data_IF_242408869298
#
_entry.id   IF_242408869298
#
_cell.length_a   1.000
_cell.length_b   1.000
_cell.length_c   1.000
_cell.angle_alpha   90.00
_cell.angle_beta   90.00
_cell.angle_gamma   90.00
#
_symmetry.space_group_name_H-M   'P 1'
#
loop_
_entity.id
_entity.type
_entity.pdbx_description
1 polymer ?
#
# COMPACT_ATOMS: atom_id res chain seq x y z
N UNK A 1 -23.11 -31.18 19.39
CA UNK A 1 -22.65 -31.84 19.95
C UNK A 1 -21.89 -30.19 21.09
N UNK A 2 -21.94 -30.75 22.92
CA UNK A 2 -21.30 -29.79 23.33
C UNK A 2 -19.55 -29.90 23.90
N UNK A 3 -18.54 -29.02 23.45
CA UNK A 3 -17.36 -28.86 23.11
C UNK A 3 -17.47 -27.84 24.51
N UNK A 4 -17.03 -28.34 25.58
CA UNK A 4 -16.93 -27.94 26.93
C UNK A 4 -14.95 -27.88 27.10
N UNK A 5 -14.45 -27.09 27.08
CA UNK A 5 -13.22 -27.10 27.45
C UNK A 5 -12.83 -27.33 28.55
N UNK A 6 -11.27 -28.19 29.37
CA UNK A 6 -11.69 -28.97 30.56
C UNK A 6 -11.30 -28.00 31.45
N UNK A 7 -10.64 -27.05 31.38
CA UNK A 7 -10.73 -26.09 32.30
C UNK A 7 -11.35 -24.84 32.84
N UNK A 8 -12.52 -24.77 32.30
CA UNK A 8 -14.20 -23.71 32.25
C UNK A 8 -13.59 -22.38 31.94
N UNK A 9 -12.74 -22.00 30.92
CA UNK A 9 -12.29 -20.76 30.60
C UNK A 9 -12.86 -20.86 29.04
N UNK A 10 -13.01 -22.02 28.26
CA UNK A 10 -13.80 -21.24 27.09
C UNK A 10 -15.16 -22.69 27.13
N UNK A 11 -16.32 -21.84 26.34
CA UNK A 11 -17.49 -22.15 25.97
C UNK A 11 -17.75 -22.88 24.13
N UNK A 12 -17.43 -24.09 23.84
CA UNK A 12 -18.27 -24.57 22.86
C UNK A 12 -19.58 -24.93 22.59
N UNK A 13 -20.23 -24.54 21.83
CA UNK A 13 -21.19 -25.28 20.95
C UNK A 13 -20.88 -25.38 19.37
N UNK A 14 -21.98 -26.70 19.36
CA UNK A 14 -22.23 -26.40 17.43
C UNK A 14 -23.53 -26.31 17.23
N UNK A 15 -24.44 -25.62 16.65
CA UNK A 15 -25.61 -25.49 16.72
C UNK A 15 -25.76 -24.77 14.99
N UNK A 16 -26.36 -26.06 14.18
CA UNK A 16 -26.84 -26.24 12.81
C UNK A 16 -25.27 -26.15 12.64
N UNK A 17 -25.05 -25.58 11.73
CA UNK A 17 -23.87 -25.45 11.10
C UNK A 17 -22.28 -24.09 11.53
N UNK A 18 -23.24 -23.72 12.57
CA UNK A 18 -22.27 -23.03 13.59
C UNK A 18 -21.81 -23.44 14.42
N UNK A 19 -19.85 -23.51 14.18
CA UNK A 19 -19.30 -23.73 15.66
C UNK A 19 -18.94 -22.20 16.59
N UNK A 20 -19.54 -22.06 17.51
CA UNK A 20 -19.63 -20.83 18.51
C UNK A 20 -18.54 -21.14 19.71
N UNK A 21 -17.45 -20.79 19.70
CA UNK A 21 -16.68 -20.69 20.91
C UNK A 21 -16.15 -19.46 21.30
N UNK A 22 -16.58 -19.34 22.64
CA UNK A 22 -16.61 -18.03 23.56
C UNK A 22 -16.06 -18.30 24.98
N UNK A 23 -15.74 -16.91 25.54
CA UNK A 23 -15.07 -17.04 26.72
C UNK A 23 -16.15 -17.45 27.67
N UNK A 24 -17.43 -17.16 27.57
CA UNK A 24 -18.45 -17.33 28.49
C UNK A 24 -19.68 -18.32 27.84
N UNK A 25 -20.54 -18.82 29.25
CA UNK A 25 -21.51 -19.48 28.57
C UNK A 25 -22.78 -18.67 28.06
N UNK A 26 -22.68 -17.60 28.76
CA UNK A 26 -24.18 -16.11 28.46
C UNK A 26 -23.63 -15.77 26.82
N UNK A 27 -22.50 -15.80 26.55
CA UNK A 27 -22.32 -14.89 25.35
C UNK A 27 -22.08 -16.08 24.00
N UNK A 28 -22.46 -17.44 24.68
CA UNK A 28 -22.29 -18.05 23.40
C UNK A 28 -23.53 -18.42 23.34
N UNK A 29 -24.13 -18.68 24.37
CA UNK A 29 -25.95 -18.52 23.80
C UNK A 29 -26.61 -17.66 23.48
N UNK A 30 -25.83 -16.22 23.59
CA UNK A 30 -26.70 -14.78 22.55
C UNK A 30 -26.22 -15.05 21.88
N UNK A 31 -24.60 -15.35 21.37
CA UNK A 31 -24.28 -15.41 20.03
C UNK A 31 -25.40 -16.47 19.34
N UNK A 32 -25.77 -17.81 19.42
CA UNK A 32 -26.29 -19.01 18.70
C UNK A 32 -27.85 -18.04 18.86
N UNK A 33 -28.52 -17.27 19.39
CA UNK A 33 -29.78 -16.49 19.62
C UNK A 33 -29.83 -15.64 18.09
N UNK A 34 -28.22 -14.91 18.16
CA UNK A 34 -28.04 -14.33 16.77
C UNK A 34 -28.54 -14.48 16.08
N UNK A 35 -27.06 -15.99 15.40
CA UNK A 35 -27.34 -16.79 14.35
C UNK A 35 -28.64 -16.93 14.26
N UNK A 36 -29.37 -17.43 14.87
CA UNK A 36 -30.67 -18.01 14.55
C UNK A 36 -31.17 -17.09 13.89
N UNK A 37 -31.13 -15.89 13.39
CA UNK A 37 -32.03 -15.10 13.18
C UNK A 37 -30.96 -14.50 11.47
N UNK A 38 -30.06 -15.16 11.31
CA UNK A 38 -29.34 -14.79 10.21
C UNK A 38 -30.37 -15.48 9.08
N UNK A 39 -30.99 -15.06 8.35
CA UNK A 39 -31.00 -15.56 6.91
C UNK A 39 -30.08 -15.16 6.16
N UNK A 40 -29.39 -16.17 5.47
CA UNK A 40 -28.79 -16.54 4.83
C UNK A 40 -29.34 -16.28 3.37
N UNK A 41 -29.79 -15.47 3.10
CA UNK A 41 -30.78 -14.55 1.64
C UNK A 41 -29.48 -15.01 0.55
N UNK A 42 -30.34 -15.73 -0.10
CA UNK A 42 -29.61 -16.66 -1.44
C UNK A 42 -29.39 -15.34 -2.53
N UNK A 43 -28.25 -14.25 -2.41
CA UNK A 43 -27.95 -14.09 -3.76
C UNK A 43 -26.82 -13.20 -3.77
N UNK A 44 -26.03 -14.16 -3.43
CA UNK A 44 -24.61 -14.45 -4.17
C UNK A 44 -23.88 -16.02 -3.31
N UNK A 45 -23.11 -16.38 -4.40
CA UNK A 45 -22.40 -17.93 -4.00
C UNK A 45 -22.02 -18.03 -2.75
N UNK A 46 -22.92 -19.29 -1.55
CA UNK A 46 -22.50 -19.39 -0.05
C UNK A 46 -21.28 -20.01 -0.56
N UNK A 47 -20.48 -19.23 0.48
CA UNK A 47 -19.14 -19.75 0.85
C UNK A 47 -19.01 -21.15 1.22
N UNK A 48 -18.33 -21.73 0.36
CA UNK A 48 -18.17 -22.63 0.97
C UNK A 48 -17.32 -23.41 2.70
N UNK A 49 -17.47 -22.39 3.02
CA UNK A 49 -16.57 -22.06 4.20
C UNK A 49 -17.17 -20.69 4.84
N UNK A 50 -17.50 -20.35 6.47
CA UNK A 50 -17.30 -18.84 7.25
C UNK A 50 -17.06 -18.75 8.32
N UNK A 51 -16.10 -18.22 8.65
CA UNK A 51 -15.57 -18.12 10.29
C UNK A 51 -16.03 -16.85 10.43
N UNK A 52 -16.87 -16.60 11.87
CA UNK A 52 -17.21 -15.11 12.47
C UNK A 52 -16.39 -15.05 13.76
N UNK A 53 -15.63 -13.49 13.79
CA UNK A 53 -14.93 -13.50 15.20
C UNK A 53 -15.28 -12.50 15.80
N UNK A 54 -15.57 -12.70 17.21
CA UNK A 54 -16.03 -11.01 17.24
C UNK A 54 -14.94 -10.81 18.85
N UNK A 55 -14.02 -9.64 18.93
CA UNK A 55 -13.43 -9.29 20.09
C UNK A 55 -14.32 -8.34 20.96
N UNK A 56 -14.63 -8.78 21.82
CA UNK A 56 -15.00 -7.62 23.16
C UNK A 56 -14.00 -6.80 23.39
N UNK A 57 -13.24 -5.32 22.88
CA UNK A 57 -12.66 -4.71 23.33
C UNK A 57 -12.89 -4.06 24.88
N UNK A 58 -14.22 -4.12 25.57
CA UNK A 58 -14.04 -3.49 26.85
C UNK A 58 -13.57 -5.19 28.14
N UNK A 59 -13.83 -5.87 27.36
CA UNK A 59 -13.62 -7.19 28.17
C UNK A 59 -11.92 -7.24 28.02
N UNK A 60 -11.25 -7.59 27.12
CA UNK A 60 -9.87 -7.26 26.47
C UNK A 60 -9.41 -6.31 27.52
N UNK A 61 -9.48 -5.14 27.38
CA UNK A 61 -9.21 -3.70 28.71
C UNK A 61 -9.09 -4.11 30.06
N UNK A 62 -10.57 -4.34 30.32
CA UNK A 62 -10.89 -5.10 31.55
C UNK A 62 -9.92 -6.13 31.85
N UNK A 63 -9.56 -7.17 31.54
CA UNK A 63 -9.15 -8.47 31.96
C UNK A 63 -7.20 -8.20 31.57
N UNK A 64 -6.76 -7.79 30.70
CA UNK A 64 -5.55 -7.08 30.64
C UNK A 64 -5.04 -5.91 31.87
N UNK A 65 -5.97 -5.38 32.73
CA UNK A 65 -5.89 -4.50 33.79
C UNK A 65 -5.26 -2.73 33.29
N UNK A 66 -5.58 -2.80 32.12
CA UNK A 66 -5.16 -1.32 31.37
C UNK A 66 -6.77 -0.83 30.87
N UNK A 67 -6.59 0.66 30.78
CA UNK A 67 -7.65 1.31 29.94
C UNK A 67 -7.46 1.20 28.37
N UNK A 68 -6.16 0.83 27.82
CA UNK A 68 -6.07 0.60 26.49
C UNK A 68 -5.48 -0.40 26.58
N UNK A 69 -5.65 -1.57 25.60
CA UNK A 69 -4.41 -2.29 24.79
C UNK A 69 -3.52 -2.23 23.46
N UNK A 70 -3.71 -0.85 22.67
CA UNK A 70 -3.17 -0.38 21.74
C UNK A 70 -2.45 0.60 22.19
N UNK A 71 -1.39 1.46 22.06
CA UNK A 71 -0.54 2.50 22.18
C UNK A 71 -1.21 3.80 21.45
N UNK A 72 -1.69 4.81 21.82
CA UNK A 72 -1.87 6.10 20.59
C UNK A 72 -0.46 6.42 20.28
N UNK A 73 0.49 6.78 20.82
CA UNK A 73 1.53 6.71 19.92
C UNK A 73 2.41 5.56 19.92
N UNK A 74 2.71 5.85 18.25
CA UNK A 74 3.81 4.81 17.52
C UNK A 74 4.93 5.10 17.70
N UNK A 75 5.87 4.14 17.40
CA UNK A 75 7.28 3.80 17.42
C UNK A 75 8.16 3.68 16.41
N UNK A 76 7.07 3.84 15.39
CA UNK A 76 7.56 3.54 13.71
C UNK A 76 6.79 4.76 13.32
N UNK A 77 7.42 5.39 12.49
CA UNK A 77 6.65 6.78 11.49
C UNK A 77 5.95 5.94 9.97
N UNK A 78 6.38 5.08 9.79
CA UNK A 78 6.01 4.19 8.51
C UNK A 78 4.44 3.48 9.06
N UNK A 79 4.68 3.27 10.22
CA UNK A 79 3.88 2.05 10.49
C UNK A 79 2.27 3.25 11.47
N UNK A 80 3.12 4.52 11.63
CA UNK A 80 1.82 5.25 12.03
C UNK A 80 0.92 6.09 10.59
N UNK A 81 1.70 6.49 10.03
CA UNK A 81 1.28 6.98 8.66
C UNK A 81 0.25 6.21 7.74
N UNK A 82 0.85 4.58 8.38
CA UNK A 82 -0.47 3.45 7.06
C UNK A 82 -1.07 3.01 8.10
N UNK A 83 -1.06 2.94 9.23
CA UNK A 83 -2.05 2.23 10.31
C UNK A 83 -2.70 3.04 11.49
N UNK A 84 -1.86 3.96 11.61
CA UNK A 84 -2.02 4.93 13.04
C UNK A 84 -3.22 5.61 13.50
N UNK A 85 -4.62 5.85 12.32
CA UNK A 85 -5.77 6.32 12.91
C UNK A 85 -6.68 4.82 12.87
N UNK A 86 -6.33 3.34 12.03
CA UNK A 86 -7.14 2.94 11.86
C UNK A 86 -6.78 1.85 13.51
N UNK A 87 -5.63 1.85 13.94
CA UNK A 87 -5.04 1.65 15.58
C UNK A 87 -6.38 2.27 16.31
N UNK A 88 -6.13 3.54 16.39
CA UNK A 88 -6.73 4.10 17.44
C UNK A 88 -8.30 3.71 16.90
N UNK A 89 -9.12 3.45 16.16
CA UNK A 89 -10.16 3.71 15.87
C UNK A 89 -10.33 2.36 16.44
N UNK A 90 -9.15 1.51 16.52
CA UNK A 90 -9.66 -0.11 16.88
C UNK A 90 -9.51 -0.11 18.50
N UNK A 91 -8.51 1.19 18.94
CA UNK A 91 -8.42 0.77 20.47
C UNK A 91 -9.50 1.90 21.57
N UNK A 92 -10.24 2.34 20.88
CA UNK A 92 -11.29 3.06 21.26
C UNK A 92 -12.68 2.33 21.23
N UNK A 93 -12.76 1.50 20.39
CA UNK A 93 -14.11 0.73 19.71
C UNK A 93 -14.47 0.18 21.27
N UNK A 94 -15.36 -0.45 20.87
CA UNK A 94 -16.38 -1.63 21.44
C UNK A 94 -16.34 -2.84 21.33
N UNK A 95 -16.07 -3.03 20.19
CA UNK A 95 -16.29 -4.77 19.81
C UNK A 95 -15.26 -4.30 18.19
N UNK A 96 -14.66 -5.71 17.65
CA UNK A 96 -14.06 -5.75 16.51
C UNK A 96 -14.68 -6.96 16.06
N UNK A 97 -15.15 -7.00 14.77
CA UNK A 97 -16.14 -8.06 14.37
C UNK A 97 -15.05 -8.23 12.75
N UNK A 98 -14.46 -9.77 13.16
CA UNK A 98 -13.91 -10.08 11.77
C UNK A 98 -14.95 -11.03 11.17
N UNK A 99 -14.67 -11.37 9.91
CA UNK A 99 -16.02 -12.50 8.72
C UNK A 99 -14.89 -12.61 7.91
N UNK A 100 -14.22 -13.85 7.93
CA UNK A 100 -13.89 -14.70 6.83
C UNK A 100 -14.38 -15.93 5.78
N UNK A 101 -14.45 -15.03 4.40
CA UNK A 101 -15.85 -16.15 3.84
C UNK A 101 -14.52 -17.36 2.64
N UNK A 102 -14.63 -18.33 2.64
CA UNK A 102 -13.73 -18.61 1.81
C UNK A 102 -14.95 -19.76 0.49
N UNK A 103 -14.72 -19.00 -0.42
CA UNK A 103 -15.45 -20.07 -1.67
C UNK A 103 -14.30 -21.38 -2.32
N UNK A 104 -14.78 -21.35 -3.60
CA UNK A 104 -14.17 -22.76 -3.90
C UNK A 104 -12.78 -22.09 -5.17
N UNK A 105 -12.67 -20.66 -5.27
CA UNK A 105 -11.77 -20.19 -5.88
C UNK A 105 -11.30 -18.46 -5.27
N UNK A 106 -11.28 -18.39 -4.10
CA UNK A 106 -11.00 -17.79 -3.02
C UNK A 106 -11.70 -17.18 -1.47
N UNK A 107 -10.78 -16.03 -1.57
CA UNK A 107 -10.90 -15.92 -0.14
C UNK A 107 -11.35 -14.24 -0.09
N UNK A 108 -12.21 -13.78 1.30
CA UNK A 108 -12.77 -12.32 1.82
C UNK A 108 -12.59 -12.55 3.24
N UNK A 109 -11.57 -11.71 4.01
CA UNK A 109 -11.79 -11.14 4.97
C UNK A 109 -12.30 -9.95 5.39
N UNK A 110 -13.28 -9.53 6.04
CA UNK A 110 -13.64 -8.38 6.47
C UNK A 110 -13.39 -8.16 7.41
N UNK A 111 -12.86 -7.06 8.47
CA UNK A 111 -12.79 -6.67 9.77
C UNK A 111 -13.65 -5.10 9.90
N UNK A 112 -14.39 -5.41 11.06
CA UNK A 112 -15.14 -3.81 11.04
C UNK A 112 -14.99 -3.77 12.70
N UNK A 113 -15.18 -2.12 12.80
CA UNK A 113 -14.93 -1.80 14.21
C UNK A 113 -16.55 -1.07 14.97
N UNK A 114 -17.11 -0.45 15.37
CA UNK A 114 -18.19 -0.36 15.99
C UNK A 114 -17.89 1.38 16.61
N UNK A 115 -16.70 1.46 16.62
CA UNK A 115 -16.39 2.94 16.31
C UNK A 115 -15.76 3.69 14.65
N UNK A 116 -15.42 4.75 14.73
CA UNK A 116 -15.37 5.66 13.33
C UNK A 116 -14.45 6.38 14.11
N UNK A 117 -14.43 7.61 12.41
CA UNK A 117 -13.67 8.92 12.67
C UNK A 117 -13.88 9.63 13.45
N UNK A 118 -15.16 9.77 13.66
CA UNK A 118 -15.51 10.60 14.88
C UNK A 118 -15.68 10.49 16.19
N UNK A 119 -14.92 9.24 16.79
CA UNK A 119 -14.46 9.14 18.01
C UNK A 119 -13.07 9.07 18.27
N UNK A 120 -12.08 9.20 17.26
CA UNK A 120 -10.92 9.60 17.47
C UNK A 120 -10.30 10.92 17.62
N UNK A 121 -9.12 11.49 18.23
CA UNK A 121 -9.33 12.76 18.90
C UNK A 121 -8.86 13.53 17.35
N UNK A 122 -7.97 14.74 17.40
CA UNK A 122 -8.01 15.65 15.85
C UNK A 122 -6.37 15.14 15.37
N UNK A 123 -5.71 14.69 16.23
CA UNK A 123 -4.38 13.81 15.32
C UNK A 123 -4.40 13.05 14.55
N UNK A 124 -5.35 11.81 15.16
CA UNK A 124 -5.49 10.92 14.63
C UNK A 124 -6.59 10.82 13.50
N UNK A 125 -7.83 11.99 13.53
CA UNK A 125 -8.67 11.92 12.45
C UNK A 125 -7.97 12.78 11.00
N UNK A 126 -6.64 13.22 10.99
CA UNK A 126 -5.28 13.67 9.83
C UNK A 126 -5.11 12.26 9.12
N UNK A 127 -5.04 11.04 9.58
CA UNK A 127 -5.18 9.72 9.27
C UNK A 127 -6.07 9.05 8.47
N UNK A 128 -7.26 9.60 9.02
CA UNK A 128 -8.65 9.05 8.13
C UNK A 128 -9.68 9.93 7.65
N UNK A 129 -9.81 9.36 5.71
CA UNK A 129 -10.15 10.62 5.15
C UNK A 129 -11.52 9.87 5.12
N UNK A 130 -12.85 10.91 5.04
CA UNK A 130 -14.21 10.42 4.60
C UNK A 130 -14.56 10.63 3.25
N UNK A 131 -13.46 11.29 2.04
CA UNK A 131 -13.63 11.69 0.73
C UNK A 131 -13.57 10.67 0.03
N UNK A 132 -14.50 10.45 -1.26
CA UNK A 132 -14.83 9.68 -2.13
C UNK A 132 -14.93 8.25 -1.99
N UNK A 133 -15.27 7.28 -2.72
CA UNK A 133 -15.20 6.13 -2.59
C UNK A 133 -14.56 5.57 -4.04
N UNK A 134 -13.81 5.98 -4.62
CA UNK A 134 -13.52 6.13 -5.72
C UNK A 134 -12.30 5.20 -6.42
N UNK A 135 -11.58 4.58 -7.07
CA UNK A 135 -10.36 3.89 -6.63
C UNK A 135 -9.39 4.93 -6.93
N UNK A 136 -7.82 4.79 -5.95
CA UNK A 136 -6.84 5.01 -5.42
C UNK A 136 -5.51 5.15 -7.02
N UNK A 137 -5.52 4.08 -6.81
CA UNK A 137 -4.63 3.48 -7.70
C UNK A 137 -4.61 3.35 -9.22
N UNK A 138 -4.33 4.04 -9.92
CA UNK A 138 -4.56 3.90 -11.39
C UNK A 138 -4.00 2.31 -12.02
N UNK A 139 -4.51 2.01 -13.06
CA UNK A 139 -4.34 0.22 -13.45
C UNK A 139 -3.25 0.39 -14.70
N UNK A 140 -2.51 -0.12 -14.81
CA UNK A 140 -1.37 0.19 -15.87
C UNK A 140 -1.14 -1.65 -16.86
N UNK A 141 -0.24 -1.71 -17.81
CA UNK A 141 -0.19 -2.90 -18.20
C UNK A 141 0.76 -3.60 -17.16
N UNK A 142 0.95 -4.76 -17.36
CA UNK A 142 1.89 -5.59 -16.22
C UNK A 142 2.46 -4.91 -15.03
N UNK A 143 0.95 -4.14 -14.27
CA UNK A 143 1.02 -3.64 -12.67
C UNK A 143 1.65 -5.24 -12.03
N UNK A 144 2.62 -4.79 -11.19
CA UNK A 144 2.68 -5.90 -10.25
C UNK A 144 2.00 -5.52 -8.76
N UNK A 145 1.60 -4.71 -8.61
CA UNK A 145 1.15 -3.62 -7.93
C UNK A 145 1.17 -2.32 -7.48
N UNK A 146 0.66 -1.58 -6.18
CA UNK A 146 0.23 -0.72 -5.83
C UNK A 146 -0.27 -0.07 -4.88
N UNK A 147 -0.24 0.46 -4.11
CA UNK A 147 -0.98 1.25 -2.76
C UNK A 147 -0.96 2.85 -3.06
N UNK A 148 -2.14 2.85 -2.02
CA UNK A 148 -2.62 4.46 -2.14
C UNK A 148 -3.13 4.87 -0.59
N UNK A 149 -2.76 5.88 0.22
CA UNK A 149 -3.09 6.32 0.92
C UNK A 149 -3.79 7.65 0.85
N UNK A 150 -4.78 7.97 1.44
CA UNK A 150 -5.89 9.21 1.85
C UNK A 150 -5.63 9.77 3.11
N UNK A 151 -4.50 10.80 3.11
CA UNK A 151 -4.28 11.25 4.81
C UNK A 151 -4.21 13.15 4.37
N UNK A 152 -4.53 13.67 5.25
CA UNK A 152 -4.62 15.05 5.90
C UNK A 152 -2.46 15.19 6.09
N UNK A 153 -1.54 15.23 4.11
CA UNK A 153 -0.35 15.06 5.01
C UNK A 153 0.13 16.25 5.77
N UNK A 154 0.19 17.39 5.23
CA UNK A 154 0.37 18.63 6.18
C UNK A 154 -0.11 18.78 7.52
N UNK A 155 -0.83 18.42 7.83
CA UNK A 155 -1.79 18.39 9.12
C UNK A 155 -0.96 16.86 9.92
N UNK A 156 -1.13 16.01 9.31
CA UNK A 156 -0.86 14.65 9.87
C UNK A 156 1.10 15.28 10.37
N UNK A 157 1.44 16.19 9.22
CA UNK A 157 3.61 16.27 9.62
C UNK A 157 3.39 17.23 10.99
N UNK A 158 2.45 17.83 11.07
CA UNK A 158 2.70 19.35 11.85
C UNK A 158 2.04 18.87 13.27
N UNK A 159 1.31 17.40 13.54
CA UNK A 159 0.82 17.22 14.46
C UNK A 159 1.54 15.92 15.22
N UNK A 160 2.45 15.66 14.39
CA UNK A 160 3.66 14.31 14.61
C UNK A 160 3.92 13.95 16.13
N UNK A 161 4.53 15.08 16.94
CA UNK A 161 4.98 14.90 18.29
C UNK A 161 3.44 14.32 19.14
N UNK A 162 2.17 14.46 18.45
CA UNK A 162 0.84 13.92 19.49
C UNK A 162 1.15 12.53 18.85
N UNK A 163 1.44 12.31 17.81
CA UNK A 163 0.98 11.03 17.03
C UNK A 163 2.31 9.89 17.04
N UNK A 164 3.67 10.67 17.59
CA UNK A 164 4.44 9.42 17.42
C UNK A 164 5.33 9.50 18.83
N UNK A 165 6.00 8.68 19.21
CA UNK A 165 7.20 8.40 20.51
C UNK A 165 8.15 9.87 20.14
N UNK A 166 8.95 10.10 20.99
CA UNK A 166 9.56 11.22 21.14
C UNK A 166 11.63 10.93 20.60
N UNK A 167 11.67 9.70 20.89
CA UNK A 167 12.81 8.73 20.05
C UNK A 167 12.05 9.09 18.50
N UNK A 168 11.18 8.80 17.68
CA UNK A 168 11.35 8.82 16.44
C UNK A 168 11.09 10.25 15.76
N UNK A 169 11.46 10.98 16.70
CA UNK A 169 10.96 13.33 16.22
C UNK A 169 12.43 13.25 15.31
N UNK A 170 13.74 13.09 16.09
CA UNK A 170 14.85 13.24 15.44
C UNK A 170 15.47 12.48 13.84
N UNK A 171 14.40 11.91 13.38
CA UNK A 171 14.43 11.25 12.33
C UNK A 171 13.93 11.98 11.29
N UNK A 172 13.19 13.05 11.82
CA UNK A 172 12.64 13.71 11.06
C UNK A 172 13.45 15.54 10.73
N UNK A 173 13.76 15.67 11.40
CA UNK A 173 15.02 16.96 11.73
C UNK A 173 15.93 16.43 10.74
N UNK A 174 16.66 15.16 10.51
CA UNK A 174 17.39 14.69 9.59
C UNK A 174 16.67 14.74 7.73
N UNK A 175 15.70 14.18 8.04
CA UNK A 175 14.71 13.87 6.66
C UNK A 175 14.62 15.35 5.90
N UNK A 176 13.94 17.11 7.26
CA UNK A 176 14.21 18.15 6.64
C UNK A 176 15.58 18.76 6.14
N UNK A 177 16.35 18.25 6.79
CA UNK A 177 17.90 18.87 6.51
C UNK A 177 18.20 17.90 5.02
N UNK A 178 18.20 16.95 4.78
CA UNK A 178 18.39 16.61 3.60
C UNK A 178 17.67 16.48 2.57
N UNK A 179 16.40 17.28 2.78
CA UNK A 179 15.56 17.89 1.64
C UNK A 179 15.93 19.32 1.28
N UNK A 180 16.33 19.59 2.11
CA UNK A 180 16.97 21.28 2.18
C UNK A 180 17.71 21.65 0.71
N UNK A 181 18.76 20.12 0.46
CA UNK A 181 19.84 20.05 -0.54
C UNK A 181 19.21 19.88 -1.60
N UNK A 182 17.82 19.43 -1.86
CA UNK A 182 17.00 18.94 -2.87
C UNK A 182 16.15 20.35 -3.50
N UNK A 183 15.95 21.08 -2.09
CA UNK A 183 15.00 21.93 -2.32
C UNK A 183 15.66 23.68 -1.42
N UNK A 184 16.12 23.86 -1.76
CA UNK A 184 16.67 24.91 -1.02
C UNK A 184 15.57 26.01 -0.64
N UNK A 185 15.42 26.31 0.58
CA UNK A 185 14.91 27.38 1.03
C UNK A 185 13.08 27.16 0.94
N UNK A 186 13.11 25.70 1.17
CA UNK A 186 11.53 25.63 1.00
C UNK A 186 11.02 24.52 2.68
N UNK A 187 10.41 24.39 2.94
CA UNK A 187 9.76 24.23 4.06
C UNK A 187 9.10 23.12 3.88
N UNK A 188 9.23 21.77 4.28
CA UNK A 188 8.75 20.52 3.76
C UNK A 188 7.04 20.55 4.26
N UNK A 189 6.30 21.47 5.11
CA UNK A 189 5.12 21.06 5.75
C UNK A 189 4.46 22.31 5.06
N UNK A 190 4.83 23.09 4.51
CA UNK A 190 4.22 24.68 4.67
C UNK A 190 4.52 24.65 2.78
N UNK A 191 5.59 24.18 2.59
CA UNK A 191 5.82 24.71 0.80
C UNK A 191 5.51 23.52 -0.16
N UNK A 192 5.52 22.09 0.81
CA UNK A 192 6.10 21.08 -0.27
C UNK A 192 4.22 20.11 -0.05
N UNK A 193 4.22 19.75 1.12
CA UNK A 193 2.96 19.04 1.64
C UNK A 193 1.76 19.69 1.28
N UNK A 194 1.97 21.36 1.98
CA UNK A 194 0.76 21.75 1.99
C UNK A 194 0.37 21.80 0.01
N UNK A 195 0.83 21.44 -0.73
CA UNK A 195 0.69 20.69 -2.12
C UNK A 195 0.11 20.10 -2.66
N UNK A 196 -0.29 18.93 -1.95
CA UNK A 196 -0.78 18.27 -1.77
C UNK A 196 -1.91 17.58 -1.46
N UNK A 197 -3.13 17.36 -2.14
CA UNK A 197 -4.24 16.75 -2.27
C UNK A 197 -4.12 15.36 -1.00
N UNK A 198 -5.63 15.35 -0.54
CA UNK A 198 -5.44 13.58 0.54
C UNK A 198 -4.69 12.75 -0.21
N UNK A 199 -5.16 12.20 -1.71
CA UNK A 199 -4.36 10.90 -1.88
C UNK A 199 -2.81 10.99 -2.49
N UNK A 200 -1.94 10.30 -1.97
CA UNK A 200 -0.77 9.73 -2.07
C UNK A 200 -0.80 8.04 -3.17
N UNK A 201 -0.35 7.51 -4.27
CA UNK A 201 -0.59 6.78 -4.88
C UNK A 201 1.14 5.64 -5.33
N UNK A 202 1.39 4.86 -4.82
CA UNK A 202 2.50 4.07 -5.30
C UNK A 202 2.36 3.37 -6.16
N UNK A 203 2.78 2.92 -7.20
CA UNK A 203 2.42 1.96 -8.72
C UNK A 203 3.89 1.49 -9.15
N UNK A 204 3.98 -0.10 -8.82
CA UNK A 204 5.03 -0.98 -9.73
C UNK A 204 4.31 -1.61 -10.76
N UNK A 205 5.21 -1.89 -11.64
CA UNK A 205 5.01 -2.52 -13.13
C UNK A 205 6.43 -3.44 -13.41
N UNK A 206 6.52 -4.40 -13.65
CA UNK A 206 7.18 -4.93 -15.06
C UNK A 206 7.50 -4.31 -15.94
N UNK A 207 8.84 -4.01 -16.22
CA UNK A 207 9.27 -3.67 -17.73
C UNK A 207 9.94 -4.04 -18.64
N UNK A 208 9.50 -3.52 -20.15
CA UNK A 208 10.34 -3.94 -21.14
C UNK A 208 11.72 -3.53 -21.89
N UNK A 209 12.01 -2.62 -20.63
CA UNK A 209 13.97 -2.22 -21.06
C UNK A 209 13.81 -1.78 -22.26
N UNK A 210 12.79 -0.62 -23.26
CA UNK A 210 12.76 -0.09 -24.19
C UNK A 210 13.82 0.45 -24.80
N UNK A 211 14.72 1.10 -24.10
CA UNK A 211 15.97 2.13 -23.97
C UNK A 211 17.11 1.44 -24.05
N UNK A 212 17.38 0.08 -24.08
CA UNK A 212 18.54 -0.84 -23.89
C UNK A 212 18.44 -1.41 -25.37
N UNK A 213 19.14 -1.79 -25.91
CA UNK A 213 19.92 -2.70 -26.78
C UNK A 213 20.27 -4.08 -26.26
N UNK A 214 19.38 -4.95 -25.26
CA UNK A 214 20.24 -5.83 -24.31
C UNK A 214 18.85 -5.95 -23.21
N UNK A 215 19.57 -6.51 -21.83
CA UNK A 215 18.69 -6.13 -20.60
C UNK A 215 19.90 -6.05 -19.44
N UNK A 216 19.21 -5.77 -18.51
CA UNK A 216 19.94 -5.41 -17.31
C UNK A 216 20.19 -6.77 -16.70
N UNK A 217 21.51 -6.82 -16.17
CA UNK A 217 21.25 -8.65 -15.27
C UNK A 217 20.74 -9.12 -14.08
N UNK A 218 20.17 -7.77 -13.32
CA UNK A 218 19.19 -8.02 -12.82
C UNK A 218 17.76 -6.79 -12.70
N UNK A 219 16.90 -7.39 -13.27
CA UNK A 219 15.53 -6.56 -13.82
C UNK A 219 14.51 -6.56 -12.42
N UNK A 220 14.92 -5.10 -12.61
CA UNK A 220 13.90 -4.52 -11.38
C UNK A 220 12.33 -4.14 -12.36
N UNK A 221 11.53 -4.21 -11.13
CA UNK A 221 10.23 -3.50 -12.05
C UNK A 221 10.51 -2.14 -11.76
N UNK A 222 9.73 -1.22 -12.66
CA UNK A 222 9.56 0.42 -12.31
C UNK A 222 9.13 0.64 -11.55
N UNK A 223 9.07 1.59 -10.87
CA UNK A 223 7.90 2.27 -9.38
C UNK A 223 8.12 4.04 -10.11
N UNK A 224 5.99 4.22 -9.12
CA UNK A 224 6.03 5.24 -9.62
C UNK A 224 5.41 6.15 -8.73
N UNK A 225 5.18 7.40 -8.16
CA UNK A 225 4.46 7.96 -7.11
C UNK A 225 3.36 8.89 -7.94
N UNK A 226 2.19 9.13 -7.42
CA UNK A 226 1.51 10.04 -8.31
C UNK A 226 0.64 10.68 -7.46
N UNK A 227 1.15 12.04 -7.63
CA UNK A 227 0.75 12.73 -6.36
C UNK A 227 -0.75 13.56 -6.77
N UNK A 228 -1.49 13.90 -5.91
CA UNK A 228 -2.68 14.89 -6.33
C UNK A 228 -2.12 16.28 -5.75
N UNK A 229 -2.29 17.26 -6.58
CA UNK A 229 -2.14 18.50 -6.32
C UNK A 229 -3.34 19.74 -6.24
N UNK A 230 -3.03 19.60 -4.72
CA UNK A 230 -3.76 21.23 -4.83
C UNK A 230 -3.53 22.20 -5.63
N UNK A 231 -2.21 23.53 -6.13
CA UNK A 231 -2.39 23.68 -6.72
C UNK A 231 -1.32 22.99 -8.13
N UNK A 232 -1.90 22.80 -9.08
CA UNK A 232 -1.41 21.95 -9.97
C UNK A 232 0.29 22.49 -10.89
N UNK A 233 0.07 24.00 -10.56
CA UNK A 233 1.41 24.64 -12.01
C UNK A 233 1.95 24.77 -10.22
N UNK A 234 2.03 25.30 -9.26
CA UNK A 234 3.46 25.92 -8.27
C UNK A 234 3.85 24.58 -8.21
N UNK A 235 2.82 23.59 -7.70
CA UNK A 235 2.95 21.50 -7.25
C UNK A 235 4.01 21.62 -8.39
N UNK A 236 4.13 21.26 -9.48
CA UNK A 236 4.78 21.10 -10.61
C UNK A 236 5.94 21.79 -10.76
N UNK A 237 5.79 23.03 -10.67
CA UNK A 237 7.40 23.69 -10.78
C UNK A 237 8.14 23.38 -9.51
N UNK A 238 7.72 22.94 -8.23
CA UNK A 238 8.18 22.39 -6.88
C UNK A 238 9.08 21.07 -7.35
N UNK A 239 8.33 20.36 -7.95
CA UNK A 239 8.66 18.83 -8.14
C UNK A 239 9.48 18.55 -9.55
N UNK A 240 9.13 19.70 -10.56
CA UNK A 240 9.76 19.72 -11.55
C UNK A 240 11.76 20.26 -11.37
N UNK A 241 11.66 21.05 -10.32
CA UNK A 241 12.75 21.94 -8.94
C UNK A 241 13.61 20.56 -8.52
N UNK A 242 13.02 20.04 -7.91
CA UNK A 242 13.07 18.65 -7.03
C UNK A 242 14.49 17.50 -8.15
N UNK A 243 13.30 17.08 -9.43
CA UNK A 243 13.50 16.24 -10.39
C UNK A 243 15.05 16.82 -11.26
N UNK A 244 15.16 18.07 -11.46
CA UNK A 244 16.49 19.01 -12.16
C UNK A 244 17.19 18.71 -10.53
N UNK A 245 17.58 18.90 -9.50
CA UNK A 245 18.22 19.29 -8.93
C UNK A 245 18.82 17.45 -8.11
N UNK A 246 18.10 16.63 -8.69
CA UNK A 246 18.20 15.30 -8.31
C UNK A 246 19.26 14.58 -9.60
N UNK A 247 18.89 14.88 -10.68
CA UNK A 247 19.12 14.71 -12.13
C UNK A 247 20.97 15.31 -11.98
N UNK A 248 21.29 16.74 -11.36
CA UNK A 248 22.24 17.82 -11.36
C UNK A 248 23.30 16.74 -10.77
N UNK A 249 23.10 16.59 -9.13
CA UNK A 249 23.49 15.68 -8.06
C UNK A 249 24.35 14.24 -8.35
N UNK A 250 23.16 13.49 -9.57
CA UNK A 250 23.81 12.30 -9.91
C UNK A 250 24.28 12.46 -10.76
N UNK A 251 24.19 13.07 -11.40
CA UNK A 251 25.27 13.23 -12.65
C UNK A 251 26.62 13.66 -12.09
N UNK A 252 26.62 14.43 -11.03
CA UNK A 252 28.21 14.94 -10.75
C UNK A 252 28.99 13.87 -9.98
N UNK A 253 28.03 13.01 -9.46
CA UNK A 253 28.65 11.97 -9.02
C UNK A 253 29.23 10.75 -9.28
N UNK A 254 28.06 10.62 -11.44
CA UNK A 254 28.29 10.26 -12.23
C UNK A 254 29.56 10.27 -12.47
N UNK A 255 30.10 11.61 -13.21
CA UNK A 255 31.77 12.23 -13.06
C UNK A 255 32.95 11.65 -12.14
N UNK A 256 32.27 11.94 -11.11
CA UNK A 256 33.13 11.56 -9.92
C UNK A 256 33.57 9.79 -10.10
N UNK A 257 33.23 9.26 -10.34
CA UNK A 257 33.21 7.72 -10.44
C UNK A 257 33.41 7.36 -12.24
N UNK A 258 33.60 7.96 -12.87
CA UNK A 258 33.87 7.62 -14.21
C UNK A 258 32.55 6.83 -14.81
N UNK A 259 31.30 7.01 -14.50
CA UNK A 259 29.79 6.34 -15.08
C UNK A 259 29.52 7.28 -16.03
N UNK A 260 28.36 6.77 -16.74
CA UNK A 260 27.73 7.61 -18.03
C UNK A 260 26.63 8.66 -17.37
N UNK A 261 27.13 10.03 -17.04
CA UNK A 261 26.35 10.97 -17.18
C UNK A 261 24.35 10.45 -17.49
N UNK A 262 23.12 11.51 -16.94
CA UNK A 262 22.17 10.89 -17.96
C UNK A 262 22.13 12.83 -18.42
N UNK A 263 21.38 12.55 -19.60
CA UNK A 263 20.98 14.07 -20.48
C UNK A 263 19.64 14.15 -20.17
N UNK A 264 18.94 15.01 -19.81
CA UNK A 264 17.52 15.69 -19.14
C UNK A 264 17.06 15.94 -20.91
N UNK A 265 15.82 15.09 -20.98
CA UNK A 265 15.17 15.28 -22.61
C UNK A 265 13.95 15.34 -22.38
N UNK A 266 12.89 15.91 -22.98
CA UNK A 266 11.34 16.05 -23.30
C UNK A 266 11.02 15.66 -24.16
N UNK A 267 9.08 15.13 -23.97
CA UNK A 267 8.90 15.23 -25.43
C UNK A 267 7.13 15.08 -24.94
N UNK A 268 6.58 15.19 -25.90
CA UNK A 268 4.87 15.36 -25.71
C UNK A 268 4.61 13.83 -25.43
N UNK A 269 3.63 13.02 -24.69
CA UNK A 269 2.97 11.95 -24.90
C UNK A 269 1.62 12.22 -24.34
N UNK A 270 0.77 11.56 -25.15
CA UNK A 270 -0.86 12.18 -24.74
C UNK A 270 -0.69 13.40 -25.08
N UNK A 271 -0.40 14.50 -25.58
CA UNK A 271 -0.67 16.03 -25.36
C UNK A 271 0.24 16.28 -23.99
N UNK A 272 0.49 15.41 -22.66
CA UNK A 272 1.30 15.78 -21.44
C UNK A 272 3.20 16.07 -21.89
N UNK A 273 3.54 17.16 -21.71
CA UNK A 273 4.95 17.31 -21.48
C UNK A 273 5.59 16.09 -20.58
N UNK A 274 6.23 15.14 -20.71
CA UNK A 274 7.10 14.73 -20.17
C UNK A 274 8.76 14.89 -19.92
N UNK A 275 9.08 15.21 -18.91
CA UNK A 275 10.58 15.20 -18.33
C UNK A 275 11.46 14.16 -18.20
N UNK A 276 11.90 13.71 -18.41
CA UNK A 276 12.77 12.18 -18.18
C UNK A 276 14.27 12.46 -18.58
N UNK A 277 15.39 11.78 -18.01
CA UNK A 277 16.36 11.71 -17.59
C UNK A 277 16.74 9.84 -18.90
N UNK A 278 17.69 9.83 -20.25
CA UNK A 278 18.29 9.72 -20.33
C UNK A 278 19.98 9.13 -20.69
N UNK A 279 20.32 8.00 -21.11
CA UNK A 279 21.55 7.69 -21.74
C UNK A 279 21.67 8.43 -23.01
N UNK A 280 23.41 8.89 -23.11
CA UNK A 280 23.75 9.58 -24.37
C UNK A 280 23.72 8.53 -25.41
N UNK A 281 24.09 7.23 -25.04
CA UNK A 281 24.11 6.25 -26.17
C UNK A 281 23.54 4.81 -25.42
N UNK A 282 22.98 4.37 -26.24
CA UNK A 282 21.60 3.00 -25.68
C UNK A 282 22.35 1.96 -25.20
N UNK A 283 23.20 2.34 -24.34
CA UNK A 283 23.42 0.97 -23.31
C UNK A 283 23.30 -0.78 -24.22
N UNK A 284 24.31 -1.26 -24.38
CA UNK A 284 24.87 -2.93 -25.63
C UNK A 284 24.30 -3.82 -24.41
N UNK A 285 24.35 -4.91 -24.76
CA UNK A 285 25.05 -6.33 -24.31
C UNK A 285 23.83 -6.60 -22.97
N UNK A 286 24.28 -8.26 -22.61
CA UNK A 286 23.39 -8.64 -21.73
C UNK A 286 24.28 -8.62 -20.73
N UNK A 287 23.30 -8.75 -19.33
CA UNK A 287 23.88 -8.58 -18.29
C UNK A 287 23.68 -7.22 -17.82
N UNK A 288 23.33 -6.01 -18.35
CA UNK A 288 23.84 -4.80 -17.88
C UNK A 288 24.00 -4.53 -16.27
N UNK A 289 24.77 -2.88 -15.90
CA UNK A 289 24.90 -2.85 -14.43
C UNK A 289 23.24 -2.66 -14.26
N UNK A 290 23.26 -2.55 -13.11
CA UNK A 290 21.52 -2.28 -12.43
C UNK A 290 21.30 -0.95 -12.66
N UNK A 291 22.01 0.09 -12.46
CA UNK A 291 21.61 1.42 -12.72
C UNK A 291 20.78 1.55 -13.99
N UNK A 292 21.04 0.78 -15.07
CA UNK A 292 20.26 0.94 -17.01
C UNK A 292 18.81 0.34 -16.66
N UNK A 293 18.64 -0.21 -15.24
CA UNK A 293 17.16 -0.13 -15.00
C UNK A 293 16.36 1.13 -15.27
N UNK A 294 17.07 1.91 -14.69
CA UNK A 294 16.14 3.10 -14.19
C UNK A 294 16.24 4.17 -15.67
N UNK A 295 15.19 4.97 -16.19
CA UNK A 295 15.03 6.14 -17.15
C UNK A 295 14.22 7.24 -16.69
N UNK A 296 14.50 7.95 -15.31
CA UNK A 296 13.43 8.16 -14.45
C UNK A 296 12.51 9.56 -15.38
N UNK A 297 11.24 9.39 -14.89
CA UNK A 297 10.95 10.54 -15.93
C UNK A 297 9.38 10.74 -15.11
N UNK A 298 8.79 12.18 -15.50
CA UNK A 298 8.04 13.10 -14.67
C UNK A 298 6.95 13.83 -15.87
N UNK A 299 5.43 13.84 -15.12
CA UNK A 299 4.83 14.69 -15.96
C UNK A 299 3.42 14.55 -15.21
N UNK A 300 3.07 16.00 -15.49
CA UNK A 300 1.88 16.70 -14.88
C UNK A 300 0.35 15.93 -16.08
N UNK A 301 -0.56 15.54 -15.26
CA UNK A 301 -1.77 15.20 -16.04
C UNK A 301 -3.33 15.74 -15.04
N UNK A 302 -3.28 17.02 -16.16
CA UNK A 302 -4.62 17.59 -15.23
C UNK A 302 -3.80 18.32 -13.90
N UNK A 303 -4.58 17.77 -12.58
CA UNK A 303 -4.24 18.32 -11.17
C UNK A 303 -2.97 17.17 -10.65
N UNK A 304 -2.84 15.57 -11.27
CA UNK A 304 -2.07 14.81 -10.60
C UNK A 304 -0.19 14.91 -11.32
N UNK A 305 0.70 14.89 -10.39
CA UNK A 305 1.79 14.76 -11.14
C UNK A 305 2.22 13.26 -10.77
N UNK A 306 2.71 12.74 -11.63
CA UNK A 306 3.28 11.56 -11.69
C UNK A 306 5.47 12.09 -12.23
N UNK A 307 5.72 10.75 -11.13
CA UNK A 307 7.07 10.44 -11.25
C UNK A 307 7.59 9.16 -10.89
N UNK A 308 8.26 8.56 -11.83
CA UNK A 308 8.49 6.95 -12.02
C UNK A 308 9.79 7.00 -12.64
N UNK A 309 10.39 5.78 -11.97
CA UNK A 309 11.50 5.24 -11.95
C UNK A 309 11.70 4.97 -13.58
N UNK A 310 11.04 4.93 -14.55
CA UNK A 310 11.07 4.23 -16.23
C UNK A 310 9.77 5.34 -17.15
N UNK A 311 10.30 5.75 -18.05
CA UNK A 311 9.16 6.41 -19.20
C UNK A 311 8.19 5.36 -19.28
N UNK A 312 8.88 4.48 -19.80
CA UNK A 312 7.71 2.96 -20.08
C UNK A 312 6.33 3.59 -18.69
N UNK A 313 6.31 3.09 -18.10
CA UNK A 313 6.08 3.52 -16.70
C UNK A 313 5.19 5.01 -17.02
N UNK A 314 5.82 6.02 -16.77
CA UNK A 314 4.89 7.71 -17.40
C UNK A 314 4.23 7.36 -18.17
N UNK A 315 4.35 6.96 -19.06
CA UNK A 315 3.50 7.19 -20.18
C UNK A 315 2.56 6.06 -20.01
N UNK A 316 2.41 5.05 -19.74
CA UNK A 316 1.48 4.01 -19.39
C UNK A 316 0.60 4.48 -17.94
N UNK A 317 1.15 5.43 -17.24
CA UNK A 317 0.38 6.15 -15.74
C UNK A 317 -0.36 7.35 -16.40
N UNK A 318 0.07 8.03 -17.57
CA UNK A 318 -0.72 9.08 -18.40
C UNK A 318 -1.65 8.55 -19.41
N UNK A 319 -0.92 7.98 -19.95
CA UNK A 319 -2.80 6.99 -20.43
C UNK A 319 -3.84 6.31 -19.45
N UNK A 320 -3.31 5.76 -18.21
CA UNK A 320 -4.36 5.66 -17.68
C UNK A 320 -4.66 6.54 -16.51
N UNK A 321 -4.21 7.43 -16.24
CA UNK A 321 -5.38 8.82 -15.54
C UNK A 321 -5.68 9.68 -16.65
N UNK A 322 -5.84 9.63 -18.11
CA UNK A 322 -6.15 10.32 -18.93
C UNK A 322 -7.75 10.01 -19.50
N UNK A 323 -7.62 8.44 -19.10
CA UNK A 323 -8.96 7.40 -19.07
C UNK A 323 -10.13 7.61 -18.09
N UNK A 324 -9.31 7.64 -16.75
CA UNK A 324 -10.15 7.92 -15.89
C UNK A 324 -10.44 9.29 -14.96
N UNK A 325 -12.23 9.66 -14.84
CA UNK A 325 -12.37 10.64 -14.41
C UNK A 325 -11.35 11.67 -13.03
N UNK A 326 -11.18 12.61 -13.61
CA UNK A 326 -11.23 13.68 -12.60
C UNK A 326 -11.50 13.85 -11.23
N UNK A 327 -12.62 14.17 -11.28
CA UNK A 327 -13.78 14.13 -10.15
C UNK A 327 -14.15 13.32 -9.67
N UNK A 328 -13.36 13.00 -7.94
CA UNK A 328 -13.96 12.40 -6.67
C UNK A 328 -15.05 13.12 -6.76
N UNK A 329 -16.46 12.61 -6.26
CA UNK A 329 -18.09 12.62 -5.81
C UNK A 329 -18.01 12.66 -4.64
N UNK A 330 -17.55 14.00 -3.89
CA UNK A 330 -17.22 14.17 -2.29
C UNK A 330 -18.79 13.74 -2.05
N UNK A 331 -20.03 13.59 -1.80
CA UNK A 331 -21.32 13.09 -1.88
C UNK A 331 -21.12 11.84 -0.85
N UNK A 332 -19.80 11.10 -0.63
CA UNK A 332 -19.72 9.94 0.18
C UNK A 332 -19.89 9.80 1.43
N UNK A 333 -20.76 9.18 2.23
CA UNK A 333 -21.13 8.74 3.61
C UNK A 333 -19.24 7.98 4.08
N UNK A 334 -18.85 7.48 3.02
CA UNK A 334 -18.11 6.58 3.58
C UNK A 334 -16.38 7.22 2.45
N UNK A 335 -16.01 6.98 3.04
CA UNK A 335 -14.10 7.32 1.99
C UNK A 335 -13.24 6.41 2.38
N UNK A 336 -12.55 6.37 0.89
CA UNK A 336 -11.69 4.98 0.48
C UNK A 336 -10.55 5.50 1.35
N UNK A 337 -9.74 5.31 2.54
CA UNK A 337 -8.57 5.47 3.29
C UNK A 337 -7.09 4.86 2.83
N UNK A 338 -7.07 3.62 2.88
CA UNK A 338 -6.63 2.80 2.27
C UNK A 338 -6.60 1.91 0.89
N UNK A 339 -5.83 1.40 0.08
CA UNK A 339 -5.86 0.71 -1.08
C UNK A 339 -4.32 0.25 -1.07
N UNK A 340 -4.34 -1.38 -1.15
CA UNK A 340 -3.34 -1.67 -2.01
C UNK A 340 -3.97 -3.32 -2.63
N UNK A 341 -2.84 -3.31 -3.16
CA UNK A 341 -2.78 -4.25 -4.62
C UNK A 341 -1.86 -5.39 -4.69
N UNK A 342 -1.71 -6.39 -5.21
CA UNK A 342 -0.37 -7.00 -5.62
C UNK A 342 -1.00 -8.20 -6.75
N UNK A 343 -0.10 -8.38 -7.65
CA UNK A 343 -0.37 -9.27 -8.87
C UNK A 343 0.63 -10.38 -8.49
N UNK A 344 0.56 -11.58 -7.96
CA UNK A 344 1.56 -12.71 -7.87
C UNK A 344 2.05 -13.10 -8.90
N UNK A 345 0.96 -13.04 -10.05
CA UNK A 345 1.36 -13.56 -12.07
C UNK A 345 2.93 -12.83 -11.89
N UNK A 346 2.70 -11.69 -12.36
CA UNK A 346 3.08 -10.42 -11.91
C UNK A 346 5.10 -10.75 -11.59
N UNK A 347 4.55 -10.97 -10.52
CA UNK A 347 5.64 -11.00 -9.45
C UNK A 347 5.93 -12.40 -9.54
N UNK A 348 5.92 -13.48 -10.20
CA UNK A 348 6.28 -14.67 -10.78
C UNK A 348 7.34 -14.07 -11.53
N UNK A 349 6.55 -13.68 -12.38
CA UNK A 349 7.08 -13.67 -14.11
C UNK A 349 8.89 -12.66 -14.07
N UNK A 350 8.37 -11.18 -12.61
CA UNK A 350 9.69 -11.16 -12.42
C UNK A 350 11.33 -11.70 -11.66
N UNK A 351 10.81 -12.78 -10.76
CA UNK A 351 11.15 -13.75 -10.05
C UNK A 351 12.54 -14.58 -11.15
N UNK A 352 11.34 -15.03 -12.22
CA UNK A 352 11.85 -15.92 -13.24
C UNK A 352 12.91 -15.15 -14.09
N UNK A 353 12.45 -13.64 -14.17
CA UNK A 353 13.62 -13.39 -15.16
C UNK A 353 14.95 -12.91 -14.31
N UNK A 354 14.78 -12.97 -13.08
CA UNK A 354 16.18 -13.14 -12.51
C UNK A 354 16.91 -14.43 -11.56
N UNK A 355 16.64 -15.58 -12.23
CA UNK A 355 16.37 -17.15 -12.02
C UNK A 355 17.93 -17.14 -11.69
N UNK A 356 18.81 -16.74 -12.80
CA UNK A 356 19.99 -17.22 -12.33
C UNK A 356 20.56 -16.37 -11.18
N UNK A 357 20.20 -15.24 -10.51
CA UNK A 357 20.77 -14.24 -9.97
C UNK A 357 19.92 -15.16 -8.42
N UNK A 358 19.01 -15.00 -8.44
CA UNK A 358 17.94 -16.07 -6.99
C UNK A 358 18.33 -17.15 -6.79
N UNK A 359 19.72 -17.98 -7.73
CA UNK A 359 19.90 -19.66 -7.63
C UNK A 359 20.91 -19.60 -7.44
N UNK A 360 22.05 -18.37 -8.01
CA UNK A 360 23.61 -18.04 -7.66
C UNK A 360 23.32 -17.96 -6.13
N UNK A 361 22.87 -16.59 -5.61
CA UNK A 361 22.38 -16.71 -4.33
C UNK A 361 22.54 -17.78 -3.42
N UNK A 362 21.16 -18.75 -3.57
CA UNK A 362 20.77 -19.63 -2.79
C UNK A 362 22.09 -20.50 -3.07
N UNK A 363 22.79 -20.76 -3.92
CA UNK A 363 24.08 -21.99 -4.17
C UNK A 363 25.20 -20.99 -3.05
N UNK A 364 25.74 -19.93 -3.06
CA UNK A 364 26.17 -19.01 -1.92
C UNK A 364 25.89 -19.27 -0.65
N UNK A 365 24.54 -19.50 -0.68
CA UNK A 365 24.21 -19.89 1.23
C UNK A 365 24.02 -21.16 1.41
N UNK A 366 24.87 -22.13 0.84
CA UNK A 366 24.96 -22.97 0.61
C UNK A 366 23.98 -24.54 0.27
N UNK A 367 22.97 -24.07 -0.41
CA UNK A 367 22.22 -25.24 -0.94
C UNK A 367 23.18 -25.53 -2.91
N UNK A 368 22.48 -26.97 -3.04
CA UNK A 368 23.52 -27.20 -4.17
C UNK A 368 21.80 -26.59 -5.16
N UNK A 369 22.86 -26.36 -6.39
CA UNK A 369 22.18 -25.75 -7.25
C UNK A 369 20.76 -26.32 -7.81
N UNK A 370 20.84 -27.74 -7.86
CA UNK A 370 19.03 -28.29 -8.16
C UNK A 370 18.51 -28.15 -6.94
N UNK A 371 18.86 -27.90 -5.57
CA UNK A 371 17.83 -27.78 -4.43
C UNK A 371 17.71 -26.34 -4.41
N UNK A 372 18.46 -25.15 -4.80
CA UNK A 372 17.90 -23.92 -5.12
C UNK A 372 16.90 -23.51 -6.38
N UNK A 373 17.07 -24.07 -7.49
CA UNK A 373 16.10 -24.33 -8.75
C UNK A 373 14.61 -24.70 -8.06
N UNK A 374 14.64 -25.60 -7.28
CA UNK A 374 13.43 -26.61 -7.28
C UNK A 374 13.12 -25.48 -5.88
N UNK A 375 13.35 -25.17 -5.08
CA UNK A 375 12.73 -24.02 -4.15
C UNK A 375 12.05 -22.98 -5.08
N UNK A 376 12.89 -22.13 -6.03
CA UNK A 376 12.36 -21.22 -7.52
C UNK A 376 11.03 -21.36 -7.44
N UNK A 377 11.31 -22.70 -8.16
CA UNK A 377 9.73 -23.37 -9.06
C UNK A 377 9.07 -23.53 -7.91
N UNK A 378 8.74 -24.04 -7.02
CA UNK A 378 8.09 -24.40 -5.83
C UNK A 378 7.33 -23.06 -5.44
N UNK A 379 8.00 -21.61 -5.37
CA UNK A 379 7.64 -20.65 -5.13
C UNK A 379 6.98 -19.46 -6.62
N UNK A 380 7.74 -20.42 -7.26
CA UNK A 380 7.00 -19.49 -8.60
C UNK A 380 5.51 -19.90 -8.97
N UNK A 381 5.45 -21.84 -8.98
CA UNK A 381 4.22 -22.51 -9.27
C UNK A 381 2.92 -21.86 -7.98
N UNK A 382 3.53 -21.28 -6.74
CA UNK A 382 2.68 -21.15 -6.15
C UNK A 382 2.11 -19.93 -6.12
N UNK A 383 2.80 -19.06 -6.56
CA UNK A 383 2.11 -17.44 -6.89
C UNK A 383 1.63 -17.60 -8.43
N UNK A 384 2.05 -18.60 -9.70
CA UNK A 384 1.23 -18.68 -10.64
C UNK A 384 -0.45 -18.84 -10.13
N UNK A 385 -0.75 -19.77 -9.71
CA UNK A 385 -1.61 -20.40 -8.62
C UNK A 385 -2.59 -18.93 -8.15
N UNK A 386 -2.15 -18.42 -7.84
CA UNK A 386 -2.69 -17.48 -6.91
C UNK A 386 -3.41 -16.19 -7.77
N UNK A 387 -4.62 -15.63 -7.62
CA UNK A 387 -5.30 -14.82 -8.10
C UNK A 387 -4.44 -13.16 -7.60
N UNK A 388 -4.96 -12.12 -8.20
CA UNK A 388 -4.88 -10.61 -7.42
C UNK A 388 -4.97 -10.63 -6.20
N UNK A 389 -3.97 -10.01 -5.37
CA UNK A 389 -4.84 -10.05 -3.76
C UNK A 389 -5.05 -8.28 -3.55
N UNK A 390 -5.75 -7.82 -2.67
CA UNK A 390 -6.37 -6.19 -2.49
C UNK A 390 -6.72 -6.32 -1.10
N UNK A 391 -6.27 -5.03 -0.48
CA UNK A 391 -6.63 -4.64 1.03
C UNK A 391 -7.47 -2.92 0.87
N UNK A 392 -8.28 -2.91 1.11
CA UNK A 392 -8.82 -1.67 0.85
C UNK A 392 -9.64 -1.70 2.62
N UNK A 393 -9.39 0.08 2.89
CA UNK A 393 -10.19 0.32 3.43
C UNK A 393 -11.08 1.22 3.19
N UNK A 394 -12.02 1.22 4.30
CA UNK A 394 -13.09 2.30 4.11
C UNK A 394 -13.45 3.12 5.14
N UNK A 395 -13.76 4.24 5.47
CA UNK A 395 -13.59 5.15 6.72
C UNK A 395 -14.76 5.73 6.69
N UNK A 396 -15.79 5.54 7.88
CA UNK A 396 -16.74 6.65 7.79
C UNK A 396 -16.92 7.28 9.24
N UNK A 397 -17.54 8.66 9.65
CA UNK A 397 -17.88 8.78 11.17
C UNK A 397 -18.07 8.07 12.12
N UNK A 398 -18.46 6.72 11.82
CA UNK A 398 -19.25 5.83 12.71
C UNK A 398 -18.59 4.28 12.83
N UNK A 399 -18.05 4.40 11.49
CA UNK A 399 -17.21 2.82 11.43
C UNK A 399 -16.01 2.97 10.63
N UNK A 400 -15.08 1.68 10.88
CA UNK A 400 -14.48 1.21 9.90
C UNK A 400 -14.38 0.24 9.30
N UNK A 401 -14.40 -0.26 7.91
CA UNK A 401 -13.91 -1.83 7.70
C UNK A 401 -12.85 -1.97 6.56
N UNK A 402 -12.24 -3.11 7.17
CA UNK A 402 -10.60 -3.57 5.93
C UNK A 402 -11.44 -4.58 5.59
N UNK A 403 -10.91 -4.53 3.81
CA UNK A 403 -11.61 -5.59 3.61
C UNK A 403 -10.50 -6.32 2.84
N UNK A 404 -9.85 -7.36 3.09
CA UNK A 404 -9.18 -8.31 2.40
C UNK A 404 -9.23 -9.21 1.60
N UNK A 405 -9.35 -8.85 -0.12
CA UNK A 405 -9.91 -10.49 -0.94
C UNK A 405 -7.83 -10.72 -1.83
N UNK A 406 -8.88 -12.10 -2.14
CA UNK A 406 -7.70 -12.79 -3.13
C UNK A 406 -7.93 -14.31 -3.52
N UNK A 407 -7.04 -15.03 -4.06
CA UNK A 407 -7.66 -16.17 -3.97
C UNK A 407 -7.18 -17.35 -4.82
N UNK A 408 -7.33 -17.89 -5.92
CA UNK A 408 -6.59 -19.28 -6.64
C UNK A 408 -7.21 -19.67 -7.74
N UNK A 409 -6.28 -20.18 -9.18
CA UNK A 409 -7.24 -20.44 -10.42
C UNK A 409 -7.41 -22.13 -10.24
#
# INVERSE_FOLDING_TARGET
WLLAAQDGKAFGGLQNRWLVLSSTQALRDDTFAKLANVSMDAADRVPATSLAVNLEMDQLRSAAGKDRVIPSKADNPLLSVILGGLSEVAALSSDIRANLSIGDSGYELRVQTAAGRAAVDAPHQTLLTTAGAAPLTPSVPRQLGGFALCRNWAEWYRQRDQLLEARVLPEYDKFETGLSTFLPGKDFAEDVLALLNTPISFVAAAQTYPHLDGKPGMQLPAFALVLELQDPQRGADVFQLFFQTLGTITNIEAGKYGRQPWVLSSESHGGVQVSFAKYLDRPQGDELPIVYNFQPAAGLVGNRYVTATSLELCRDLIDSLQRSPTTRDDKSATGRNLEFSLDPVVGASLLDANRAIITAKGVQDGKSLEQASKELDTILGWLQALTPVSIVTEVSDSQVEVKLQGGWK
#
